data_IF_238042679972
#
_entry.id   IF_238042679972
#
_cell.length_a   1.000
_cell.length_b   1.000
_cell.length_c   1.000
_cell.angle_alpha   90.00
_cell.angle_beta   90.00
_cell.angle_gamma   90.00
#
_symmetry.space_group_name_H-M   'P 1'
#
loop_
_entity.id
_entity.type
_entity.pdbx_description
1 polymer ?
#
# COMPACT_ATOMS: atom_id res chain seq x y z
N UNK A 1 -8.68 17.09 -3.06
CA UNK A 1 -8.78 15.60 -3.67
C UNK A 1 -7.22 15.41 -2.10
N UNK A 2 -6.42 16.01 -2.18
CA UNK A 2 -5.12 15.48 -1.13
C UNK A 2 -5.35 15.43 0.17
N UNK A 3 -6.48 16.50 0.50
CA UNK A 3 -6.67 16.04 1.56
C UNK A 3 -7.53 14.87 2.21
N UNK A 4 -8.66 14.72 0.77
CA UNK A 4 -9.44 14.06 1.57
C UNK A 4 -9.41 12.23 1.44
N UNK A 5 -8.13 11.78 0.86
CA UNK A 5 -7.84 10.72 1.35
C UNK A 5 -6.02 10.29 1.49
N UNK A 6 -6.21 10.05 2.48
CA UNK A 6 -4.53 10.42 3.23
C UNK A 6 -4.16 8.59 2.33
N UNK A 7 -2.99 8.51 2.17
CA UNK A 7 -1.94 7.67 1.85
C UNK A 7 -1.89 6.79 3.30
N UNK A 8 -2.78 5.51 3.68
CA UNK A 8 -2.91 4.69 4.60
C UNK A 8 -1.90 3.71 4.95
N UNK A 9 -1.64 3.54 3.73
CA UNK A 9 -0.01 2.53 3.91
C UNK A 9 1.13 3.10 4.96
N UNK A 10 1.10 4.25 5.05
CA UNK A 10 2.18 4.82 6.20
C UNK A 10 1.57 4.50 7.27
N UNK A 11 0.47 4.31 7.97
CA UNK A 11 0.00 4.03 8.76
C UNK A 11 -0.45 3.44 9.50
N UNK A 12 0.07 1.54 8.62
CA UNK A 12 -0.95 0.02 9.13
C UNK A 12 -0.65 -0.10 10.45
N UNK A 13 -0.06 -0.19 11.06
CA UNK A 13 0.20 -0.53 12.58
C UNK A 13 -1.01 0.65 13.61
N UNK A 14 -1.13 1.74 13.41
CA UNK A 14 -1.87 2.54 14.15
C UNK A 14 -3.56 2.60 13.44
N UNK A 15 -3.19 1.88 12.23
CA UNK A 15 -4.93 1.95 11.62
C UNK A 15 -5.30 0.93 12.24
N UNK A 16 -4.93 -0.53 12.54
CA UNK A 16 -4.95 -1.74 12.99
C UNK A 16 -5.11 -2.06 14.40
N UNK A 17 -4.84 -1.05 14.84
CA UNK A 17 -4.95 -0.77 16.70
C UNK A 17 -5.92 0.08 17.12
N UNK A 18 -6.81 0.84 16.07
CA UNK A 18 -8.49 1.16 16.09
C UNK A 18 -9.23 0.59 16.10
N UNK A 19 -10.42 0.55 17.03
CA UNK A 19 -11.74 -0.45 17.06
C UNK A 19 -12.34 0.32 15.96
N UNK A 20 -13.08 -0.72 15.07
CA UNK A 20 -14.23 -0.69 14.29
C UNK A 20 -15.56 0.06 14.56
N UNK A 21 -15.98 1.11 14.91
CA UNK A 21 -16.98 1.73 15.37
C UNK A 21 -17.50 1.99 14.15
N UNK A 22 -19.13 2.34 14.83
CA UNK A 22 -20.10 2.86 13.44
C UNK A 22 -19.61 4.15 13.42
N UNK A 23 -19.07 4.98 13.80
CA UNK A 23 -18.92 6.63 13.68
C UNK A 23 -17.18 6.49 12.79
N UNK A 24 -16.29 5.28 12.97
CA UNK A 24 -15.44 4.92 12.10
C UNK A 24 -16.29 4.44 10.93
N UNK A 25 -16.64 4.20 10.46
CA UNK A 25 -16.83 2.89 9.62
C UNK A 25 -18.16 4.11 8.82
N UNK A 26 -18.93 5.19 9.33
CA UNK A 26 -19.93 6.17 8.95
C UNK A 26 -18.69 7.17 7.63
N UNK A 27 -17.91 7.51 8.68
CA UNK A 27 -16.65 8.17 8.12
C UNK A 27 -15.95 7.78 6.73
N UNK A 28 -15.36 6.51 7.05
CA UNK A 28 -15.03 6.00 5.76
C UNK A 28 -16.15 5.21 4.80
N UNK A 29 -16.84 4.89 4.59
CA UNK A 29 -18.33 4.74 3.94
C UNK A 29 -18.28 6.45 3.23
N UNK A 30 -18.23 7.79 4.05
CA UNK A 30 -18.34 9.20 3.12
C UNK A 30 -17.39 9.20 2.50
N UNK A 31 -16.21 9.10 3.09
CA UNK A 31 -14.83 9.17 1.94
C UNK A 31 -14.87 7.96 0.39
N UNK A 32 -15.53 6.88 0.72
CA UNK A 32 -15.58 5.59 -0.47
C UNK A 32 -16.35 6.52 -1.21
N UNK A 33 -17.49 6.80 -0.45
CA UNK A 33 -18.78 7.47 -1.69
C UNK A 33 -18.26 8.84 -2.59
N UNK A 34 -17.42 9.58 -1.68
CA UNK A 34 -16.45 10.82 -2.55
C UNK A 34 -15.47 10.19 -3.82
N UNK A 35 -15.10 9.30 -3.97
CA UNK A 35 -14.12 8.40 -4.68
C UNK A 35 -15.14 7.64 -5.73
N UNK A 36 -16.22 7.03 -5.17
CA UNK A 36 -17.35 6.39 -5.92
C UNK A 36 -17.59 6.52 -7.64
N UNK A 37 -17.97 8.07 -7.85
CA UNK A 37 -17.67 8.75 -9.24
C UNK A 37 -16.86 8.33 -10.03
N UNK A 38 -15.51 8.45 -9.67
CA UNK A 38 -14.47 8.20 -10.66
C UNK A 38 -14.09 6.86 -10.77
N UNK A 39 -14.14 6.00 -9.84
CA UNK A 39 -13.75 4.81 -9.75
C UNK A 39 -13.76 3.42 -10.84
N UNK A 40 -15.10 4.04 -11.65
CA UNK A 40 -15.13 3.04 -13.28
C UNK A 40 -14.10 3.98 -14.00
N UNK A 41 -13.72 5.21 -13.92
CA UNK A 41 -12.60 5.64 -15.01
C UNK A 41 -11.29 5.32 -14.68
N UNK A 42 -11.08 4.64 -13.80
CA UNK A 42 -9.93 4.41 -13.19
C UNK A 42 -8.90 3.75 -13.65
N UNK A 43 -9.88 2.06 -14.30
CA UNK A 43 -9.56 1.22 -15.47
C UNK A 43 -8.94 1.34 -16.93
N UNK A 44 -9.66 2.40 -17.19
CA UNK A 44 -9.67 3.25 -18.26
C UNK A 44 -8.12 4.00 -18.81
N UNK A 45 -7.54 4.91 -17.33
CA UNK A 45 -6.94 5.48 -17.50
C UNK A 45 -6.02 4.67 -17.09
N UNK A 46 -5.25 3.68 -16.39
CA UNK A 46 -4.49 2.34 -16.41
C UNK A 46 -4.33 2.01 -17.78
N UNK A 47 -5.11 1.52 -18.69
CA UNK A 47 -5.63 1.17 -20.20
C UNK A 47 -3.99 2.03 -20.67
N UNK A 48 -4.59 3.61 -20.50
CA UNK A 48 -4.50 4.91 -21.42
C UNK A 48 -2.80 4.81 -20.89
N UNK A 49 -2.23 4.60 -19.40
CA UNK A 49 -1.08 4.79 -19.06
C UNK A 49 -0.03 3.51 -19.41
N UNK A 50 -0.79 2.71 -19.80
CA UNK A 50 -0.29 0.87 -20.24
C UNK A 50 0.32 1.61 -21.71
N UNK A 51 -0.33 2.56 -22.45
CA UNK A 51 0.31 2.91 -23.64
C UNK A 51 1.27 4.15 -24.17
N UNK A 52 1.58 4.54 -22.81
CA UNK A 52 2.69 5.56 -22.79
C UNK A 52 3.89 4.75 -23.38
N UNK A 53 5.23 5.50 -24.16
CA UNK A 53 6.15 5.42 -24.34
C UNK A 53 7.23 5.20 -22.96
N UNK A 54 7.13 4.68 -22.15
CA UNK A 54 7.90 4.29 -20.94
C UNK A 54 9.13 3.27 -21.43
N UNK A 55 10.20 3.47 -21.05
CA UNK A 55 11.41 3.11 -21.54
C UNK A 55 12.01 3.44 -22.52
N UNK A 56 11.16 4.11 -23.70
CA UNK A 56 11.53 4.40 -25.06
C UNK A 56 12.89 5.78 -25.22
N UNK A 57 13.59 6.19 -24.09
CA UNK A 57 14.28 6.84 -23.83
C UNK A 57 14.23 8.15 -23.43
N UNK A 58 12.92 9.04 -22.65
CA UNK A 58 12.53 9.66 -22.04
C UNK A 58 12.45 9.46 -20.59
N UNK A 59 13.81 10.12 -19.77
CA UNK A 59 13.56 9.92 -18.32
C UNK A 59 12.32 10.67 -17.33
N UNK A 60 11.79 12.01 -18.29
CA UNK A 60 10.51 12.87 -18.09
C UNK A 60 9.32 12.08 -18.10
N UNK A 61 9.42 11.17 -19.54
CA UNK A 61 8.06 10.01 -19.47
C UNK A 61 7.81 9.28 -18.25
N UNK A 62 9.40 8.76 -18.48
CA UNK A 62 9.05 7.17 -17.38
C UNK A 62 8.93 7.95 -15.60
N UNK A 63 9.61 8.76 -15.37
CA UNK A 63 9.37 9.61 -13.85
C UNK A 63 7.93 9.82 -14.02
N UNK A 64 7.10 10.43 -15.02
CA UNK A 64 5.31 10.99 -14.61
C UNK A 64 4.64 9.93 -14.92
N UNK A 65 4.92 9.02 -15.66
CA UNK A 65 4.25 7.31 -15.93
C UNK A 65 3.90 6.91 -14.54
N UNK A 66 5.25 6.64 -13.93
CA UNK A 66 5.44 6.11 -12.60
C UNK A 66 4.77 6.98 -11.73
N UNK A 67 4.55 8.15 -11.39
CA UNK A 67 4.57 8.97 -10.16
C UNK A 67 2.68 9.34 -10.70
N UNK A 68 2.13 9.23 -11.94
CA UNK A 68 0.92 8.95 -12.01
C UNK A 68 0.35 7.70 -11.71
N UNK A 69 0.71 6.63 -11.61
CA UNK A 69 0.44 5.19 -11.50
C UNK A 69 0.55 5.16 -9.79
N UNK A 70 1.67 5.55 -9.15
CA UNK A 70 1.56 5.26 -7.96
C UNK A 70 0.78 6.45 -7.05
N UNK A 71 -0.15 7.24 -7.80
CA UNK A 71 -0.82 8.04 -7.32
C UNK A 71 -2.35 7.18 -7.68
N UNK A 72 -2.36 6.71 -8.59
CA UNK A 72 -3.67 5.81 -8.27
C UNK A 72 -3.99 4.89 -7.28
N UNK A 73 -2.54 4.18 -7.69
CA UNK A 73 -2.53 2.99 -6.51
C UNK A 73 -2.36 3.27 -5.33
N UNK A 74 -1.88 4.42 -4.90
CA UNK A 74 -1.86 4.74 -3.20
C UNK A 74 -3.53 4.78 -3.23
N UNK A 75 -3.86 6.20 -4.05
CA UNK A 75 -5.30 6.36 -3.39
C UNK A 75 -6.10 5.21 -3.61
N UNK A 76 -6.05 3.85 -4.35
CA UNK A 76 -7.19 3.05 -4.45
C UNK A 76 -6.88 2.24 -3.22
N UNK A 77 -5.31 2.09 -2.87
CA UNK A 77 -4.90 1.19 -1.72
C UNK A 77 -5.92 1.84 -0.15
N UNK A 78 -5.90 2.86 0.01
CA UNK A 78 -6.62 3.48 0.93
C UNK A 78 -8.31 3.35 0.54
N UNK A 79 -8.62 3.50 -0.12
CA UNK A 79 -10.38 3.09 -0.42
C UNK A 79 -10.28 1.47 -0.09
N UNK A 80 -9.09 0.57 -0.78
CA UNK A 80 -9.85 -0.74 -0.26
C UNK A 80 -9.79 -1.15 1.02
N UNK A 81 -8.41 -0.59 1.75
CA UNK A 81 -8.40 -0.86 3.49
C UNK A 81 -9.67 0.11 4.23
N UNK A 82 -10.33 0.81 3.46
CA UNK A 82 -11.77 1.05 4.11
C UNK A 82 -12.80 0.25 3.77
N UNK A 83 -13.15 0.19 2.46
CA UNK A 83 -14.13 -1.13 2.15
C UNK A 83 -13.66 -2.77 3.18
N UNK A 84 -12.19 -2.66 3.47
CA UNK A 84 -12.20 -4.01 4.36
C UNK A 84 -12.68 -3.45 5.93
N UNK A 85 -12.25 -2.66 6.16
CA UNK A 85 -13.08 -2.08 7.58
C UNK A 85 -14.41 -2.14 7.74
N UNK A 86 -15.22 -1.47 6.49
CA UNK A 86 -16.57 -1.63 6.35
C UNK A 86 -17.58 -3.09 6.13
N UNK A 87 -16.49 -4.39 5.45
CA UNK A 87 -16.66 -5.31 6.13
C UNK A 87 -16.92 -5.86 6.86
N UNK A 88 -15.45 -5.67 7.75
CA UNK A 88 -15.74 -6.14 9.09
C UNK A 88 -16.84 -5.93 10.08
N UNK A 89 -17.31 -4.32 9.57
CA UNK A 89 -17.93 -4.19 10.09
C UNK A 89 -19.74 -4.83 10.01
N UNK A 90 -19.80 -4.93 8.64
CA UNK A 90 -21.11 -5.86 8.05
C UNK A 90 -20.97 -7.03 8.36
N UNK A 91 -20.21 -7.85 9.21
CA UNK A 91 -19.96 -9.05 9.30
C UNK A 91 -20.55 -8.84 10.91
N UNK A 92 -19.77 -7.88 11.58
CA UNK A 92 -19.92 -7.87 13.02
C UNK A 92 -21.79 -7.87 13.40
N UNK A 93 -22.91 -7.53 12.02
CA UNK A 93 -23.76 -7.17 12.44
C UNK A 93 -24.66 -8.12 11.73
N UNK A 94 -24.11 -9.01 10.97
CA UNK A 94 -24.61 -10.38 10.30
C UNK A 94 -25.23 -9.88 8.80
N UNK A 95 -24.46 -8.90 8.60
CA UNK A 95 -24.61 -8.37 7.29
C UNK A 95 -23.89 -8.89 6.13
N UNK A 96 -22.49 -9.14 6.39
CA UNK A 96 -21.15 -10.12 5.51
C UNK A 96 -21.16 -11.53 6.04
N UNK A 97 -20.75 -12.07 5.32
CA UNK A 97 -20.05 -13.79 5.95
C UNK A 97 -18.43 -13.61 5.85
N UNK A 98 -17.84 -14.56 6.32
CA UNK A 98 -16.27 -14.52 6.22
C UNK A 98 -15.88 -14.33 5.08
N UNK A 99 -15.83 -15.00 3.94
CA UNK A 99 -15.58 -15.00 2.60
C UNK A 99 -15.92 -13.71 2.01
N UNK A 100 -16.79 -12.56 2.20
CA UNK A 100 -16.42 -10.90 2.08
C UNK A 100 -15.51 -10.31 2.60
N UNK A 101 -15.40 -11.10 3.87
CA UNK A 101 -14.48 -10.01 4.90
C UNK A 101 -12.94 -10.55 4.03
N UNK A 102 -12.64 -11.70 3.75
CA UNK A 102 -11.28 -12.23 3.52
C UNK A 102 -11.01 -11.42 2.07
N UNK A 103 -11.93 -11.68 1.19
CA UNK A 103 -12.09 -10.91 -0.36
C UNK A 103 -11.96 -9.46 0.13
N UNK A 104 -11.84 -8.80 0.64
CA UNK A 104 -11.57 -7.44 0.99
C UNK A 104 -10.48 -7.24 1.64
N UNK A 105 -9.39 -8.35 2.51
CA UNK A 105 -8.60 -7.97 2.95
C UNK A 105 -7.51 -8.22 1.97
N UNK A 106 -7.90 -9.51 0.74
CA UNK A 106 -7.09 -10.03 -0.25
C UNK A 106 -7.48 -8.64 -1.34
N UNK A 107 -8.21 -8.21 -1.72
CA UNK A 107 -8.16 -6.96 -2.54
C UNK A 107 -6.78 -6.02 -1.55
N UNK A 108 -6.90 -5.95 -0.79
CA UNK A 108 -6.25 -4.64 -0.04
C UNK A 108 -4.81 -5.19 -0.18
N UNK A 109 -4.23 -6.41 0.21
CA UNK A 109 -2.92 -7.00 0.00
C UNK A 109 -2.47 -6.83 -1.11
N UNK A 110 -2.86 -7.49 -2.20
CA UNK A 110 -3.19 -7.06 -3.90
C UNK A 110 -2.55 -5.73 -4.33
N UNK A 111 -3.72 -4.70 -3.72
CA UNK A 111 -3.44 -3.46 -3.94
C UNK A 111 -2.23 -2.55 -4.10
N UNK A 112 -1.68 -3.46 -2.54
CA UNK A 112 -0.41 -3.15 -1.32
C UNK A 112 0.69 -3.46 -2.43
N UNK A 113 0.53 -4.48 -2.93
CA UNK A 113 1.74 -5.50 -3.70
C UNK A 113 1.88 -4.43 -4.98
N UNK A 114 0.47 -4.09 -5.86
CA UNK A 114 0.87 -3.33 -7.03
C UNK A 114 1.22 -2.39 -6.52
N UNK A 115 1.39 -0.93 -5.56
CA UNK A 115 2.04 -0.26 -5.37
C UNK A 115 2.97 -0.34 -5.38
N UNK A 116 3.89 -1.53 -4.64
CA UNK A 116 5.81 -1.52 -4.44
C UNK A 116 6.09 -2.18 -6.06
N UNK A 117 4.89 -2.67 -6.63
CA UNK A 117 5.75 -3.18 -8.11
C UNK A 117 6.01 -1.88 -8.68
N UNK A 118 4.42 -0.73 -9.01
CA UNK A 118 5.06 0.24 -9.03
C UNK A 118 6.46 1.19 -9.08
N UNK A 119 6.02 1.08 -7.93
CA UNK A 119 7.64 2.02 -6.89
C UNK A 119 8.62 1.62 -7.31
N UNK A 120 8.75 0.17 -7.67
CA UNK A 120 10.47 -0.51 -8.24
C UNK A 120 10.70 -0.12 -9.64
N UNK A 121 9.67 0.80 -10.38
CA UNK A 121 10.02 0.95 -11.35
C UNK A 121 11.39 2.49 -12.07
N UNK A 122 11.54 2.98 -10.86
CA UNK A 122 11.56 4.47 -11.05
C UNK A 122 12.42 4.77 -9.55
N UNK A 123 13.57 5.27 -9.56
CA UNK A 123 15.00 5.37 -8.48
C UNK A 123 14.73 6.20 -7.70
N UNK A 124 13.76 7.29 -8.61
CA UNK A 124 13.19 8.25 -7.01
C UNK A 124 12.23 7.98 -5.94
N UNK A 125 12.04 6.69 -5.77
CA UNK A 125 11.17 6.06 -5.12
C UNK A 125 12.53 5.43 -4.41
N UNK A 126 13.34 5.34 -4.83
CA UNK A 126 14.75 4.13 -3.70
C UNK A 126 15.48 5.31 -3.03
N UNK A 127 15.72 5.11 -1.71
CA UNK A 127 16.35 5.20 -1.08
C UNK A 127 17.92 4.91 -1.44
N UNK A 128 17.65 3.54 -1.39
CA UNK A 128 19.53 3.13 -1.77
C UNK A 128 19.94 3.67 -3.31
N UNK A 129 18.92 3.45 -4.39
CA UNK A 129 19.31 4.86 -5.13
C UNK A 129 19.73 6.12 -4.84
N UNK A 130 19.30 6.88 -4.02
CA UNK A 130 19.74 8.28 -3.65
C UNK A 130 21.16 8.22 -2.44
N UNK A 131 21.22 6.89 -2.21
CA UNK A 131 22.62 6.72 -1.46
C UNK A 131 23.51 6.50 -2.13
N UNK A 132 23.27 5.51 -3.12
CA UNK A 132 24.24 5.49 -4.47
C UNK A 132 24.93 6.89 -4.95
N UNK A 133 23.87 7.52 -5.28
CA UNK A 133 24.11 8.89 -6.14
C UNK A 133 24.96 9.81 -5.17
N UNK A 134 24.56 9.74 -4.04
CA UNK A 134 25.10 10.65 -2.78
C UNK A 134 26.57 10.04 -2.58
N UNK A 135 27.06 8.41 -2.33
CA UNK A 135 28.40 7.73 -2.01
C UNK A 135 29.26 8.76 -3.04
N UNK A 136 28.94 8.67 -4.50
CA UNK A 136 29.19 8.83 -6.19
C UNK A 136 30.06 10.66 -6.02
N UNK A 137 29.56 11.24 -4.66
CA UNK A 137 30.26 12.99 -5.03
C UNK A 137 30.82 13.13 -3.87
N UNK A 138 30.49 12.33 -2.24
CA UNK A 138 31.42 12.18 -1.26
C UNK A 138 31.15 11.39 -0.45
N UNK A 139 32.21 11.35 0.72
CA UNK A 139 32.18 10.00 1.49
C UNK A 139 30.61 10.23 2.27
N UNK A 140 30.28 9.05 2.73
CA UNK A 140 28.97 8.78 3.46
C UNK A 140 29.30 8.25 4.88
N UNK A 141 28.67 9.13 5.83
CA UNK A 141 28.83 8.61 6.98
C UNK A 141 28.78 7.33 7.25
N UNK A 142 29.14 5.75 7.80
CA UNK A 142 29.30 4.27 8.11
C UNK A 142 27.69 4.47 8.54
N UNK A 143 26.94 5.13 9.52
CA UNK A 143 25.70 5.50 10.30
C UNK A 143 24.54 5.97 9.40
N UNK A 144 25.40 7.23 8.33
CA UNK A 144 23.89 6.92 7.68
C UNK A 144 22.74 6.69 7.46
N UNK A 145 22.97 5.52 7.07
CA UNK A 145 21.60 4.40 6.64
C UNK A 145 20.74 4.46 7.40
N UNK A 146 20.96 4.22 8.92
CA UNK A 146 20.40 3.59 9.96
C UNK A 146 19.78 4.86 10.32
N UNK A 147 20.22 6.54 10.05
CA UNK A 147 19.31 7.63 10.04
C UNK A 147 18.21 7.66 9.00
N UNK A 148 18.58 7.33 7.97
CA UNK A 148 17.18 7.41 6.70
C UNK A 148 16.32 6.30 6.84
N UNK A 149 16.74 5.26 7.45
CA UNK A 149 15.75 4.43 7.76
C UNK A 149 14.78 4.96 9.05
N UNK A 150 15.53 5.27 9.73
CA UNK A 150 14.58 6.29 10.75
C UNK A 150 13.82 7.12 10.42
N UNK A 151 14.65 7.91 9.25
CA UNK A 151 13.61 9.19 8.73
C UNK A 151 12.12 8.27 7.87
N UNK A 152 12.59 7.93 7.19
CA UNK A 152 11.81 6.91 6.38
C UNK A 152 10.29 6.11 6.99
N UNK A 153 10.92 5.76 8.61
CA UNK A 153 9.80 4.51 9.17
C UNK A 153 9.24 6.09 10.50
N UNK A 154 9.84 7.15 10.19
CA UNK A 154 8.70 8.26 10.96
C UNK A 154 7.40 8.77 10.40
N UNK A 155 6.67 9.26 10.80
CA UNK A 155 5.33 9.99 10.55
C UNK A 155 5.79 11.44 9.57
N UNK A 156 6.88 11.88 9.43
CA UNK A 156 7.35 12.93 8.60
C UNK A 156 7.52 13.05 7.11
N UNK A 157 8.48 11.49 6.71
CA UNK A 157 9.33 11.59 5.72
C UNK A 157 8.55 10.25 5.18
N UNK A 158 7.99 9.54 5.79
CA UNK A 158 7.05 8.31 4.99
C UNK A 158 6.17 8.61 4.16
N UNK A 159 6.34 8.21 2.91
CA UNK A 159 6.13 8.61 1.62
C UNK A 159 6.38 6.79 1.06
N UNK A 160 5.80 7.31 -0.70
CA UNK A 160 6.35 6.28 -1.67
C UNK A 160 7.94 5.89 -1.89
N UNK A 161 8.65 5.37 -1.10
CA UNK A 161 9.42 4.48 -0.14
C UNK A 161 9.54 3.35 -0.75
N UNK A 162 10.51 2.54 -1.71
CA UNK A 162 10.04 0.93 -2.15
C UNK A 162 10.60 0.68 -0.81
N UNK A 163 11.55 0.57 -0.32
CA UNK A 163 12.39 -0.29 0.06
C UNK A 163 11.80 -0.43 1.84
N UNK A 164 10.65 0.19 2.00
CA UNK A 164 9.93 0.12 3.21
C UNK A 164 8.56 -1.52 2.75
N UNK A 165 8.58 -1.41 1.46
CA UNK A 165 7.20 -2.31 1.30
C UNK A 165 7.34 -3.82 1.89
N UNK A 166 8.41 -5.06 1.17
CA UNK A 166 8.41 -6.09 1.85
C UNK A 166 9.01 -6.18 3.00
N UNK A 167 10.24 -5.60 3.62
CA UNK A 167 10.01 -5.75 4.83
C UNK A 167 9.02 -5.11 6.17
N UNK A 168 8.64 -4.49 5.61
CA UNK A 168 7.89 -3.46 6.38
C UNK A 168 6.41 -3.34 6.46
N UNK A 169 5.42 -2.79 5.47
CA UNK A 169 4.22 -2.46 5.03
C UNK A 169 3.65 -3.72 5.10
N UNK A 170 4.03 -4.32 3.93
CA UNK A 170 3.43 -5.86 3.83
C UNK A 170 3.17 -6.87 4.97
N UNK A 171 4.59 -7.17 5.71
CA UNK A 171 4.32 -7.62 7.31
C UNK A 171 3.35 -7.10 7.44
N UNK A 172 3.09 -5.89 7.93
CA UNK A 172 2.19 -5.02 8.88
C UNK A 172 0.92 -5.18 8.56
N UNK A 173 0.54 -5.38 7.17
CA UNK A 173 -0.37 -5.36 7.09
C UNK A 173 -1.18 -7.31 6.87
N UNK A 174 0.08 -8.26 6.75
CA UNK A 174 -0.46 -9.29 7.09
C UNK A 174 -0.78 -9.47 8.13
N UNK A 175 0.26 -9.36 9.25
CA UNK A 175 -0.17 -9.43 10.85
C UNK A 175 -1.67 -9.08 10.82
N UNK A 176 -2.10 -7.70 10.53
CA UNK A 176 -3.66 -7.32 10.98
C UNK A 176 -4.62 -8.15 9.77
N UNK A 177 -4.39 -9.04 8.72
CA UNK A 177 -5.30 -9.45 7.95
C UNK A 177 -5.20 -10.64 8.75
N UNK A 178 -4.01 -11.16 9.60
CA UNK A 178 -4.46 -12.74 10.06
C UNK A 178 -4.70 -12.21 10.98
N UNK A 179 -5.20 -11.24 11.97
CA UNK A 179 -5.75 -11.39 13.24
C UNK A 179 -7.38 -11.58 12.65
N UNK A 180 -7.51 -10.37 11.80
CA UNK A 180 -9.05 -9.99 11.26
C UNK A 180 -9.55 -11.87 10.51
N UNK A 181 -8.45 -12.20 10.10
CA UNK A 181 -9.21 -13.92 9.85
C UNK A 181 -9.50 -14.67 10.50
N UNK A 182 -8.72 -14.98 11.62
CA UNK A 182 -8.97 -15.27 12.68
C UNK A 182 -10.22 -15.05 13.59
N UNK A 183 -10.00 -13.95 13.45
CA UNK A 183 -11.20 -13.36 14.36
C UNK A 183 -12.92 -13.86 13.86
N UNK A 184 -12.21 -13.57 12.40
CA UNK A 184 -13.72 -13.86 11.61
C UNK A 184 -14.30 -15.60 11.41
N UNK A 185 -13.23 -16.32 11.73
CA UNK A 185 -13.13 -17.54 11.10
C UNK A 185 -13.72 -18.41 12.83
N UNK A 186 -13.20 -17.49 13.71
CA UNK A 186 -14.26 -17.72 15.46
C UNK A 186 -15.15 -17.27 15.60
N UNK A 187 -16.04 -16.56 14.51
CA UNK A 187 -17.56 -16.23 14.76
C UNK A 187 -18.23 -15.44 15.57
N UNK A 188 -16.87 -14.66 16.80
CA UNK A 188 -17.25 -13.96 17.63
C UNK A 188 -17.41 -12.52 17.21
N UNK A 189 -18.59 -12.05 16.99
CA UNK A 189 -19.18 -10.92 17.13
C UNK A 189 -19.91 -9.80 17.76
N UNK A 190 -19.49 -10.61 19.20
CA UNK A 190 -19.99 -10.01 20.09
C UNK A 190 -18.86 -8.72 20.71
N UNK A 191 -17.62 -9.41 20.93
CA UNK A 191 -16.62 -8.40 21.25
C UNK A 191 -16.04 -7.25 20.53
N UNK A 192 -16.12 -6.54 20.82
CA UNK A 192 -15.44 -5.21 20.08
C UNK A 192 -14.38 -5.85 18.82
N UNK A 193 -14.58 -5.14 17.68
CA UNK A 193 -13.39 -5.91 16.53
C UNK A 193 -12.24 -4.59 16.65
N UNK A 194 -11.18 -5.00 17.61
CA UNK A 194 -9.87 -4.41 18.04
C UNK A 194 -9.54 -5.71 18.70
N UNK A 195 -7.69 -5.55 18.43
CA UNK A 195 -7.18 -6.48 19.27
C UNK A 195 -6.69 -6.07 20.50
N UNK A 196 -7.00 -7.29 21.48
CA UNK A 196 -7.22 -7.22 23.16
C UNK A 196 -5.64 -6.47 23.36
N UNK A 197 -4.47 -6.99 22.78
CA UNK A 197 -3.59 -6.26 22.88
C UNK A 197 -2.57 -5.87 21.14
N UNK A 198 -1.47 -4.74 21.52
CA UNK A 198 -0.92 -4.55 20.65
C UNK A 198 -0.70 -5.61 19.43
N UNK A 199 -1.08 -5.84 18.00
CA UNK A 199 -0.06 -6.63 17.44
C UNK A 199 1.45 -6.40 17.21
N UNK A 200 1.86 -7.69 17.67
CA UNK A 200 3.59 -7.81 17.45
C UNK A 200 3.79 -6.96 16.03
N UNK A 201 4.18 -6.04 16.14
CA UNK A 201 4.74 -5.07 15.42
C UNK A 201 6.36 -4.59 15.28
N UNK A 202 7.01 -5.09 16.31
CA UNK A 202 8.25 -4.90 16.66
C UNK A 202 9.12 -6.20 16.12
N UNK A 203 8.79 -6.99 16.08
CA UNK A 203 9.63 -8.18 15.35
C UNK A 203 10.03 -7.19 13.30
N UNK A 204 8.92 -7.15 12.86
CA UNK A 204 8.73 -6.30 11.51
C UNK A 204 9.75 -5.14 11.69
N UNK A 205 9.39 -4.27 12.47
CA UNK A 205 10.35 -3.04 12.88
C UNK A 205 11.82 -3.59 13.59
N UNK A 206 12.16 -4.62 14.05
CA UNK A 206 13.72 -4.75 14.17
C UNK A 206 14.12 -5.71 12.96
N UNK A 207 13.37 -6.29 12.40
CA UNK A 207 14.16 -6.96 11.07
C UNK A 207 13.87 -5.89 9.82
N UNK A 208 13.16 -4.81 9.42
CA UNK A 208 13.47 -3.51 8.84
C UNK A 208 14.81 -3.15 8.76
N UNK A 209 15.20 -2.77 10.22
CA UNK A 209 16.55 -2.01 11.11
C UNK A 209 17.72 -3.05 10.72
N UNK A 210 17.53 -4.56 10.89
CA UNK A 210 18.86 -5.37 10.61
C UNK A 210 18.52 -5.54 8.86
N UNK A 211 18.33 -5.53 8.19
CA UNK A 211 18.42 -5.81 6.59
C UNK A 211 19.05 -5.07 6.20
N UNK A 212 20.32 -4.93 5.42
CA UNK A 212 20.90 -3.94 4.74
C UNK A 212 19.75 -3.25 3.76
N UNK A 213 20.08 -2.00 3.64
CA UNK A 213 19.73 -1.33 2.90
C UNK A 213 19.95 -1.77 1.06
N UNK A 214 20.56 -2.21 0.95
CA UNK A 214 20.90 -2.54 -0.30
C UNK A 214 20.50 -3.70 -1.10
N UNK A 215 19.63 -4.69 0.33
CA UNK A 215 18.83 -5.63 0.05
C UNK A 215 17.84 -5.21 0.10
N UNK A 216 17.20 -4.35 0.45
CA UNK A 216 15.83 -3.84 0.12
C UNK A 216 15.73 -2.99 -1.02
N UNK A 217 16.83 -2.70 -1.97
CA UNK A 217 16.54 -2.32 -3.22
C UNK A 217 15.27 -2.89 -4.07
N UNK A 218 14.88 -1.96 -4.83
CA UNK A 218 14.04 -2.33 -5.80
C UNK A 218 15.01 -3.03 -7.35
N UNK A 219 14.01 -4.35 -7.61
CA UNK A 219 15.00 -5.35 -8.53
C UNK A 219 14.88 -4.55 -9.92
N UNK A 220 16.07 -4.89 -10.75
CA UNK A 220 16.34 -4.54 -12.02
C UNK A 220 15.62 -4.84 -12.85
N UNK A 221 14.29 -4.31 -13.72
CA UNK A 221 13.92 -5.22 -14.74
C UNK A 221 14.46 -4.76 -15.95
N UNK A 222 14.58 -5.97 -16.40
CA UNK A 222 15.66 -6.62 -17.71
C UNK A 222 14.85 -5.88 -18.90
N UNK A 223 13.08 -5.93 -18.60
CA UNK A 223 12.57 -4.89 -19.69
C UNK A 223 11.79 -3.88 -18.84
N UNK A 224 11.95 -3.09 -19.09
CA UNK A 224 11.23 -1.90 -18.06
C UNK A 224 9.99 -1.60 -18.33
N UNK A 225 10.29 -1.64 -20.27
CA UNK A 225 8.69 -1.13 -20.81
C UNK A 225 7.41 -2.27 -20.03
N UNK A 226 7.71 -3.76 -20.88
CA UNK A 226 7.24 -4.68 -20.13
C UNK A 226 6.51 -4.66 -18.60
N UNK A 227 7.72 -4.44 -17.73
CA UNK A 227 7.54 -4.33 -16.70
C UNK A 227 6.28 -3.07 -16.24
N UNK A 228 6.41 -2.19 -16.72
CA UNK A 228 5.66 -1.01 -16.25
C UNK A 228 3.99 -1.32 -16.99
N UNK A 229 3.81 -1.84 -18.39
CA UNK A 229 2.41 -2.18 -18.49
C UNK A 229 2.08 -3.68 -17.38
N UNK A 230 2.63 -4.90 -17.42
CA UNK A 230 2.26 -5.69 -16.68
C UNK A 230 1.70 -4.66 -15.58
N UNK A 231 2.49 -3.96 -14.50
CA UNK A 231 2.32 -3.05 -13.42
C UNK A 231 0.70 -2.51 -12.94
N UNK A 232 0.86 -1.56 -14.43
CA UNK A 232 -0.81 -0.50 -14.08
C UNK A 232 -1.79 -1.72 -15.13
N UNK A 233 -1.69 -2.98 -15.66
CA UNK A 233 -2.45 -3.53 -15.84
C UNK A 233 -3.32 -4.25 -14.64
N UNK A 234 -2.16 -4.78 -13.83
CA UNK A 234 -2.35 -5.22 -12.07
C UNK A 234 -2.94 -4.48 -11.96
N UNK A 235 -2.73 -2.74 -11.84
CA UNK A 235 -3.79 -2.08 -10.80
C UNK A 235 -5.06 -1.73 -11.93
N UNK A 236 -5.22 -1.62 -13.05
CA UNK A 236 -6.73 -1.99 -13.59
C UNK A 236 -7.16 -3.08 -13.06
N UNK A 237 -6.40 -4.33 -12.95
CA UNK A 237 -7.71 -5.28 -12.53
C UNK A 237 -8.02 -5.83 -11.35
N UNK A 238 -7.05 -5.11 -10.34
CA UNK A 238 -6.76 -4.80 -8.92
C UNK A 238 -8.25 -3.90 -8.63
N UNK A 239 -8.39 -3.23 -9.19
CA UNK A 239 -9.68 -2.02 -9.25
C UNK A 239 -10.66 -2.68 -9.62
N UNK A 240 -10.55 -2.85 -10.81
CA UNK A 240 -11.87 -4.12 -11.11
C UNK A 240 -12.54 -4.73 -10.27
N UNK A 241 -11.48 -5.82 -10.09
CA UNK A 241 -11.96 -6.40 -8.78
C UNK A 241 -13.01 -5.71 -7.98
N UNK A 242 -11.96 -4.93 -6.83
CA UNK A 242 -12.46 -4.24 -5.55
C UNK A 242 -13.83 -3.32 -5.90
N UNK A 243 -14.12 -2.99 -6.98
CA UNK A 243 -15.50 -2.24 -7.39
C UNK A 243 -16.47 -3.16 -7.39
N UNK A 244 -16.30 -4.67 -7.39
CA UNK A 244 -17.08 -5.88 -8.38
C UNK A 244 -17.34 -6.45 -7.06
N UNK A 245 -16.79 -6.57 -5.68
CA UNK A 245 -17.30 -7.15 -4.50
C UNK A 245 -18.34 -5.93 -3.62
N UNK A 246 -18.94 -5.42 -4.18
CA UNK A 246 -20.00 -4.39 -3.95
C UNK A 246 -21.50 -5.27 -4.09
#
# INVERSE_FOLDING_TARGET
>A
MHGTFPNEFRNLAAFASREVTVKRVEEMKARCDALSPYLAQLPVLCDALARLPFGQGSPFVDRDAVDLARTIAGRIFSYSLYQYVIAQDAWMHGKKDVPAVTEAGTCCTDLLTVLRDILALHEDFSINASMRKLAAVHPINPCFEQTLKGNAENSYCRTYIYELFDPYYLPQLALYRGWVEERVAGGDTQRPMKPAQPLPMEPITDAFYAMPLAEMAPPVADDRAAAFQKAVAALGDGIRSCIRSK
#
